data_IF_508235516687
#
_entry.id   IF_508235516687
#
_cell.length_a   1.000
_cell.length_b   1.000
_cell.length_c   1.000
_cell.angle_alpha   90.00
_cell.angle_beta   90.00
_cell.angle_gamma   90.00
#
_symmetry.space_group_name_H-M   'P 1'
#
loop_
_entity.id
_entity.type
_entity.pdbx_description
1 polymer ?
#
# COMPACT_ATOMS: atom_id res chain seq x y z
N UNK A 1 -0.88 9.63 13.82
CA UNK A 1 -1.66 9.64 13.16
C UNK A 1 -1.40 9.59 11.79
N UNK A 2 -0.26 10.72 11.93
CA UNK A 2 0.46 10.90 10.45
C UNK A 2 1.39 9.68 10.30
N UNK A 3 2.11 9.39 11.56
CA UNK A 3 3.63 8.25 10.90
C UNK A 3 2.56 6.97 10.75
N UNK A 4 0.91 6.59 10.84
CA UNK A 4 0.80 5.26 10.31
C UNK A 4 -0.07 5.52 8.81
N UNK A 5 0.04 6.98 9.00
CA UNK A 5 -0.77 7.13 7.26
C UNK A 5 0.87 7.29 6.34
N UNK A 6 1.94 7.63 7.22
CA UNK A 6 2.87 7.71 6.07
C UNK A 6 3.39 6.55 5.96
N UNK A 7 3.25 4.96 6.87
CA UNK A 7 3.57 4.38 6.92
C UNK A 7 2.76 3.10 5.61
N UNK A 8 1.74 3.47 5.92
CA UNK A 8 0.13 2.87 4.97
C UNK A 8 0.62 3.76 3.44
N UNK A 9 1.21 4.71 2.92
CA UNK A 9 1.50 5.55 2.00
C UNK A 9 2.77 4.66 1.38
N UNK A 10 3.96 4.52 2.20
CA UNK A 10 4.94 3.65 1.40
C UNK A 10 4.69 2.20 1.22
N UNK A 11 3.97 1.55 1.74
CA UNK A 11 3.64 -0.12 1.79
C UNK A 11 2.67 -0.05 0.79
N UNK A 12 1.32 0.55 0.47
CA UNK A 12 0.89 0.79 -0.52
C UNK A 12 1.80 1.13 -2.02
N UNK A 13 2.46 1.82 -2.07
CA UNK A 13 3.20 2.49 -2.87
C UNK A 13 4.20 1.63 -3.74
N UNK A 14 4.79 0.48 -2.63
CA UNK A 14 5.54 -0.57 -2.92
C UNK A 14 5.06 -1.30 -3.74
N UNK A 15 3.99 -1.99 -2.92
CA UNK A 15 2.83 -2.65 -3.75
C UNK A 15 2.55 -2.76 -4.77
N UNK A 16 2.12 -1.75 -5.22
CA UNK A 16 1.36 -0.81 -6.27
C UNK A 16 2.39 -1.00 -7.45
N UNK A 17 3.56 -0.71 -7.47
CA UNK A 17 5.11 -1.02 -8.15
C UNK A 17 5.46 -2.00 -8.42
N UNK A 18 5.15 -3.22 -7.24
CA UNK A 18 5.30 -4.85 -7.44
C UNK A 18 4.43 -5.19 -8.59
N UNK A 19 2.67 -4.73 -8.89
CA UNK A 19 1.84 -5.31 -9.14
C UNK A 19 2.34 -4.90 -10.67
N UNK A 20 2.43 -3.52 -11.14
CA UNK A 20 3.26 -3.13 -12.26
C UNK A 20 4.01 -3.70 -12.74
N UNK A 21 5.15 -3.86 -11.94
CA UNK A 21 6.31 -4.55 -12.43
C UNK A 21 6.21 -5.69 -12.92
N UNK A 22 5.25 -7.08 -12.04
CA UNK A 22 4.99 -7.81 -12.25
C UNK A 22 3.92 -9.13 -13.23
N UNK A 23 3.00 -7.87 -13.64
CA UNK A 23 1.95 -7.88 -14.40
C UNK A 23 1.02 -9.26 -13.66
N UNK A 24 1.19 -9.02 -12.39
CA UNK A 24 0.35 -10.17 -11.96
C UNK A 24 0.43 -10.08 -10.16
N UNK A 25 -0.57 -11.15 -9.76
CA UNK A 25 -0.53 -11.04 -7.93
C UNK A 25 0.01 -12.10 -7.98
N UNK A 26 1.19 -11.85 -7.64
CA UNK A 26 1.87 -13.02 -7.34
C UNK A 26 1.56 -13.41 -5.18
N UNK A 27 1.92 -14.44 -5.10
CA UNK A 27 1.67 -14.34 -3.31
C UNK A 27 2.32 -13.85 -2.18
N UNK A 28 3.17 -13.61 -2.60
CA UNK A 28 4.24 -12.58 -1.66
C UNK A 28 3.44 -11.26 -1.82
N UNK A 29 3.11 -10.79 -2.89
CA UNK A 29 2.19 -9.51 -2.73
C UNK A 29 1.29 -9.48 -2.18
N UNK A 30 -0.14 -10.78 -2.60
CA UNK A 30 -1.01 -10.74 -1.51
C UNK A 30 -0.83 -10.41 -0.12
N UNK A 31 0.46 -11.19 0.38
CA UNK A 31 0.21 -11.30 1.49
C UNK A 31 0.74 -10.18 2.36
N UNK A 32 1.76 -9.09 1.30
CA UNK A 32 1.78 -7.59 1.96
C UNK A 32 1.20 -7.08 2.00
N UNK A 33 -0.08 -7.31 1.10
CA UNK A 33 -2.04 -6.56 1.33
C UNK A 33 -2.01 -6.82 2.86
N UNK A 34 -2.28 -8.06 2.85
CA UNK A 34 -3.22 -8.40 3.88
C UNK A 34 -2.24 -7.79 5.66
N UNK A 35 -1.19 -8.18 5.75
CA UNK A 35 -0.22 -7.42 6.66
C UNK A 35 -0.18 -5.81 6.68
N UNK A 36 -0.34 -5.45 5.29
CA UNK A 36 -0.70 -3.90 5.32
C UNK A 36 -1.61 -3.51 6.11
N UNK A 37 -2.91 -3.94 6.03
CA UNK A 37 -4.51 -3.92 6.40
C UNK A 37 -4.35 -4.18 7.47
N UNK A 38 -3.86 -5.68 8.12
CA UNK A 38 -3.70 -5.65 10.24
C UNK A 38 -3.07 -4.90 10.43
N UNK A 39 -1.71 -4.46 10.47
CA UNK A 39 -1.04 -3.45 10.76
C UNK A 39 -2.09 -2.27 10.96
N UNK A 40 -2.63 -1.75 9.72
CA UNK A 40 -3.42 -0.44 10.28
C UNK A 40 -4.19 -0.57 10.91
N UNK A 41 -5.21 -1.67 10.92
CA UNK A 41 -6.15 -2.23 12.12
C UNK A 41 -5.65 -2.09 13.25
N UNK A 42 -4.50 -2.74 13.78
CA UNK A 42 -4.04 -2.68 15.32
C UNK A 42 -3.74 -0.93 15.36
N UNK A 43 -2.90 -0.48 14.39
CA UNK A 43 -2.66 0.65 15.04
C UNK A 43 -2.97 1.91 14.57
N UNK A 44 -4.67 1.87 14.00
CA UNK A 44 -5.48 2.60 13.91
C UNK A 44 -6.10 3.11 15.07
N UNK A 45 -5.73 3.47 16.04
CA UNK A 45 -6.24 3.91 17.44
C UNK A 45 -6.84 5.37 17.51
N UNK A 46 -7.11 6.07 16.30
CA UNK A 46 -7.97 7.41 15.96
C UNK A 46 -9.12 7.34 15.29
N UNK A 47 -9.31 5.84 14.93
CA UNK A 47 -10.15 5.89 13.88
C UNK A 47 -10.59 6.55 13.01
N UNK A 48 -9.84 6.21 11.97
CA UNK A 48 -9.27 6.58 10.89
C UNK A 48 -10.28 5.76 9.69
N UNK A 49 -11.65 6.54 9.50
CA UNK A 49 -12.54 5.50 8.74
C UNK A 49 -12.30 5.91 7.53
N UNK A 50 -11.66 6.61 7.00
CA UNK A 50 -11.47 6.93 4.99
C UNK A 50 -10.18 6.12 4.64
N UNK A 51 -8.98 6.23 5.59
CA UNK A 51 -7.75 5.04 5.02
C UNK A 51 -8.50 3.23 5.60
N UNK A 52 -9.36 2.83 6.45
CA UNK A 52 -9.69 1.74 6.61
C UNK A 52 -11.12 1.53 5.68
N UNK A 53 -11.52 2.09 5.27
CA UNK A 53 -12.48 1.90 4.05
C UNK A 53 -12.07 1.53 2.86
N UNK A 54 -10.82 2.27 1.98
CA UNK A 54 -10.24 2.21 1.33
C UNK A 54 -9.16 0.92 0.97
N UNK A 55 -8.96 0.40 2.61
CA UNK A 55 -7.82 -0.70 2.64
C UNK A 55 -8.98 -1.91 2.41
N UNK A 56 -10.01 -2.02 2.71
CA UNK A 56 -10.98 -3.18 2.80
C UNK A 56 -11.30 -3.37 1.39
N UNK A 57 -11.50 -2.10 0.44
CA UNK A 57 -11.60 -1.47 -1.11
C UNK A 57 -10.13 -2.91 -1.74
N UNK A 58 -9.36 -2.37 -0.96
CA UNK A 58 -8.25 -3.06 -1.68
C UNK A 58 -8.26 -4.46 -1.18
N UNK A 59 -8.67 -4.75 -0.03
CA UNK A 59 -8.75 -6.30 0.36
C UNK A 59 -9.41 -7.32 -0.70
N UNK A 60 -10.78 -6.28 -0.69
CA UNK A 60 -12.17 -6.88 -1.55
C UNK A 60 -10.96 -7.47 -2.84
N UNK A 61 -10.91 -6.50 -3.75
CA UNK A 61 -10.51 -6.74 -5.17
C UNK A 61 -8.73 -7.92 -5.08
N UNK A 62 -7.93 -7.54 -4.03
CA UNK A 62 -7.09 -8.93 -3.72
C UNK A 62 -7.34 -10.17 -4.00
N UNK A 63 -8.76 -10.11 -3.30
CA UNK A 63 -9.48 -11.66 -2.89
C UNK A 63 -10.19 -11.97 -4.03
N UNK A 64 -10.41 -11.11 -4.91
CA UNK A 64 -11.56 -11.38 -6.16
C UNK A 64 -10.30 -11.79 -7.87
N UNK A 65 -8.81 -10.99 -7.14
CA UNK A 65 -7.75 -11.09 -8.44
C UNK A 65 -7.20 -12.56 -7.97
N UNK A 66 -7.54 -13.21 -9.15
CA UNK A 66 -6.70 -14.72 -9.22
C UNK A 66 -4.94 -14.63 -8.36
N UNK A 67 -4.79 -15.39 -8.11
CA UNK A 67 -2.85 -15.63 -7.81
C UNK A 67 -2.35 -16.53 -8.23
N UNK A 68 -1.32 -15.99 -9.30
CA UNK A 68 -0.09 -16.80 -9.76
C UNK A 68 -0.05 -18.09 -8.68
N UNK A 69 -0.12 -19.31 -8.88
CA UNK A 69 0.38 -20.21 -8.05
C UNK A 69 0.71 -20.81 -8.85
N UNK A 70 2.44 -21.19 -9.56
CA UNK A 70 3.09 -22.35 -10.06
C UNK A 70 4.28 -21.79 -11.47
N UNK A 71 4.69 -22.38 -11.58
CA UNK A 71 5.81 -22.64 -12.69
C UNK A 71 5.47 -22.79 -14.03
N UNK A 72 5.30 -21.23 -14.83
CA UNK A 72 5.18 -21.79 -16.49
C UNK A 72 3.89 -22.52 -16.83
N UNK A 73 2.75 -22.57 -16.37
CA UNK A 73 1.92 -22.75 -16.69
C UNK A 73 0.86 -21.54 -17.46
N UNK A 74 0.59 -20.97 -18.35
CA UNK A 74 -0.33 -19.81 -19.01
C UNK A 74 -1.26 -19.35 -17.86
N UNK A 75 -0.01 -18.26 -17.49
CA UNK A 75 -1.08 -16.81 -17.37
C UNK A 75 -1.93 -16.99 -18.53
N UNK A 76 -2.92 -17.26 -18.64
CA UNK A 76 -4.73 -17.08 -19.11
C UNK A 76 -4.30 -15.85 -18.82
N UNK A 77 -4.44 -13.91 -19.37
CA UNK A 77 -4.37 -13.41 -18.83
C UNK A 77 -5.24 -12.51 -18.27
N UNK A 78 -4.73 -12.66 -17.12
CA UNK A 78 -5.93 -12.37 -15.70
C UNK A 78 -6.24 -11.56 -15.63
N UNK A 79 -7.46 -11.43 -15.99
CA UNK A 79 -8.41 -10.32 -15.95
C UNK A 79 -8.18 -8.72 -15.90
N UNK A 80 -7.35 -8.10 -16.57
CA UNK A 80 -6.44 -6.43 -16.55
C UNK A 80 -7.30 -5.85 -15.83
N UNK A 81 -9.10 -6.28 -16.24
CA UNK A 81 -9.98 -5.39 -15.26
C UNK A 81 -9.69 -5.29 -13.53
N UNK A 82 -9.62 -6.56 -13.18
CA UNK A 82 -9.27 -7.03 -11.60
C UNK A 82 -8.09 -6.16 -11.24
N UNK A 83 -7.09 -6.79 -11.85
CA UNK A 83 -5.51 -5.98 -11.68
C UNK A 83 -5.72 -4.87 -11.56
N UNK A 84 -6.33 -4.13 -12.95
CA UNK A 84 -6.48 -2.65 -12.69
C UNK A 84 -7.49 -1.87 -11.95
N UNK A 85 -8.12 -2.34 -11.30
CA UNK A 85 -9.11 -2.27 -9.80
C UNK A 85 -8.20 -2.19 -8.66
N UNK A 86 -7.56 -3.05 -8.75
CA UNK A 86 -6.17 -3.30 -7.61
C UNK A 86 -5.66 -2.51 -7.59
N UNK A 87 -5.23 -2.35 -8.86
CA UNK A 87 -3.97 -0.95 -8.61
C UNK A 87 -4.58 0.39 -8.42
N UNK A 88 -5.92 0.49 -8.97
CA UNK A 88 -6.26 1.65 -8.66
C UNK A 88 -7.25 1.70 -6.77
N UNK A 89 -7.48 1.22 -6.44
CA UNK A 89 -7.65 1.08 -5.25
C UNK A 89 -6.27 1.07 -4.31
N UNK A 90 -5.46 0.51 -4.95
CA UNK A 90 -4.02 1.29 -3.61
C UNK A 90 -3.61 2.00 -4.35
N UNK A 91 -3.94 3.27 -6.19
CA UNK A 91 -3.29 4.48 -5.56
C UNK A 91 -4.51 5.14 -5.18
N UNK A 92 -5.77 5.02 -4.88
CA UNK A 92 -6.50 5.73 -3.63
C UNK A 92 -6.19 5.93 -2.26
N UNK A 93 -5.53 4.80 -1.96
CA UNK A 93 -5.00 4.85 -0.38
C UNK A 93 -3.27 5.56 -0.93
N UNK A 94 -3.03 5.49 -1.71
CA UNK A 94 -1.52 6.18 -1.72
C UNK A 94 -1.67 7.52 -1.47
N UNK A 95 -3.06 8.47 -2.59
CA UNK A 95 -3.53 9.65 -2.52
C UNK A 95 -3.83 10.11 -0.98
N UNK A 96 -5.07 9.36 -0.64
CA UNK A 96 -5.44 9.49 1.16
C UNK A 96 -4.38 9.82 2.16
N UNK A 97 -3.32 9.32 1.99
CA UNK A 97 -2.07 9.04 2.36
C UNK A 97 -0.41 9.94 2.16
N UNK A 98 -0.88 10.62 1.09
CA UNK A 98 0.45 11.32 0.40
C UNK A 98 0.69 12.18 1.64
N UNK A 99 -0.30 13.47 1.84
CA UNK A 99 -0.33 14.63 2.59
C UNK A 99 0.46 14.28 3.77
N UNK A 100 0.38 12.87 4.88
CA UNK A 100 0.44 13.00 5.99
C UNK A 100 2.31 12.14 5.65
N UNK A 101 2.56 11.46 4.81
CA UNK A 101 3.87 10.73 4.35
C UNK A 101 4.63 12.18 4.01
N UNK A 102 4.67 13.38 3.57
CA UNK A 102 4.95 14.66 3.40
C UNK A 102 5.41 15.10 4.34
N UNK A 103 4.36 15.96 5.20
CA UNK A 103 4.35 15.55 6.56
C UNK A 103 5.45 15.03 7.40
N UNK A 104 5.28 13.94 7.48
CA UNK A 104 6.68 13.02 8.36
C UNK A 104 8.03 13.46 7.67
N UNK A 105 8.16 13.41 6.55
CA UNK A 105 9.74 13.57 5.41
C UNK A 105 10.03 14.85 5.89
N UNK A 106 9.53 15.82 6.00
CA UNK A 106 9.50 17.23 6.27
C UNK A 106 10.07 17.43 7.25
N UNK A 107 9.24 16.69 8.76
CA UNK A 107 9.55 17.08 9.62
C UNK A 107 11.04 16.18 10.43
N UNK A 108 11.16 15.05 9.09
CA UNK A 108 12.52 14.27 9.34
C UNK A 108 13.89 15.24 9.02
N UNK A 109 13.58 16.03 7.98
CA UNK A 109 14.83 16.54 6.87
C UNK A 109 14.96 17.85 8.19
N UNK A 110 13.63 18.61 8.66
CA UNK A 110 14.46 19.62 10.03
C UNK A 110 14.80 18.90 10.38
N UNK A 111 14.73 18.03 11.34
CA UNK A 111 15.57 17.15 12.27
C UNK A 111 16.76 17.02 12.20
N UNK A 112 17.11 16.22 10.73
CA UNK A 112 18.86 16.16 10.42
C UNK A 112 19.48 17.09 10.16
N UNK A 113 19.27 18.55 9.68
CA UNK A 113 19.53 19.44 9.57
C UNK A 113 19.69 20.49 10.71
N UNK A 114 18.88 20.33 11.98
CA UNK A 114 19.40 20.82 13.46
C UNK A 114 20.52 19.93 14.34
N UNK A 115 20.57 18.53 14.00
CA UNK A 115 21.33 17.90 14.31
C UNK A 115 22.81 17.61 13.67
N UNK A 116 23.10 18.18 12.44
CA UNK A 116 24.02 18.73 11.82
C UNK A 116 24.59 20.20 12.38
N UNK A 117 23.84 20.94 12.79
CA UNK A 117 24.42 22.32 13.41
C UNK A 117 24.90 21.95 14.68
N UNK A 118 24.44 21.27 15.60
CA UNK A 118 24.46 20.85 16.80
C UNK A 118 26.13 20.13 16.90
N UNK A 119 26.84 20.11 15.73
CA UNK A 119 28.67 19.32 16.12
C UNK A 119 29.64 20.10 15.49
#
# INVERSE_FOLDING_TARGET
MDNLRAQVYRDAKDIAASIRRNGFLNPQVGRRIENLIQLFQIRNAAGDKDVDALLQTVLEWTRSTPKQTGKAGKVEALNSDALGSLEGALQDVVNATHEAAQAVALRAERGADLAMLEI
#
